data_IF_818399433154
#
_entry.id   IF_818399433154
#
_cell.length_a   1.000
_cell.length_b   1.000
_cell.length_c   1.000
_cell.angle_alpha   90.00
_cell.angle_beta   90.00
_cell.angle_gamma   90.00
#
_symmetry.space_group_name_H-M   'P 1'
#
loop_
_entity.id
_entity.type
_entity.pdbx_description
1 polymer ?
#
# COMPACT_ATOMS: atom_id res chain seq x y z
N UNK A 1 -15.01 -8.15 12.91
CA UNK A 1 -14.30 -6.87 13.87
C UNK A 1 -15.68 -6.59 14.89
N UNK A 2 -15.23 -5.74 15.52
CA UNK A 2 -16.15 -4.84 16.50
C UNK A 2 -15.41 -3.73 16.95
N UNK A 3 -16.68 -2.83 17.75
CA UNK A 3 -16.26 -1.65 18.30
C UNK A 3 -14.86 -1.37 19.08
N UNK A 4 -14.38 -2.35 19.91
CA UNK A 4 -13.26 -2.95 20.81
C UNK A 4 -11.81 -2.78 19.44
N UNK A 5 -12.15 -3.61 18.41
CA UNK A 5 -11.40 -3.87 17.64
C UNK A 5 -10.79 -2.47 16.69
N UNK A 6 -11.54 -1.53 16.33
CA UNK A 6 -12.18 -0.49 15.87
C UNK A 6 -11.34 0.71 16.69
N UNK A 7 -11.74 0.61 18.34
CA UNK A 7 -10.61 1.47 18.86
C UNK A 7 -9.76 1.21 19.37
N UNK A 8 -8.77 0.00 19.02
CA UNK A 8 -7.56 -0.74 19.07
C UNK A 8 -6.73 0.33 17.60
N UNK A 9 -7.28 -0.22 16.64
CA UNK A 9 -6.80 0.43 15.52
C UNK A 9 -6.54 1.43 15.16
N UNK A 10 -7.76 2.58 15.76
CA UNK A 10 -7.74 3.86 16.03
C UNK A 10 -6.46 4.56 16.92
N UNK A 11 -6.26 3.75 18.15
CA UNK A 11 -4.73 4.61 18.68
C UNK A 11 -3.75 4.06 18.11
N UNK A 12 -3.65 3.03 16.86
CA UNK A 12 -2.51 2.61 16.46
C UNK A 12 -2.06 3.47 15.19
N UNK A 13 -3.62 4.08 14.56
CA UNK A 13 -3.25 4.64 13.03
C UNK A 13 -2.46 5.83 13.71
N UNK A 14 -2.65 6.74 15.11
CA UNK A 14 -2.12 8.04 15.49
C UNK A 14 -0.84 7.66 16.28
N UNK A 15 -0.40 6.42 16.53
CA UNK A 15 0.73 5.80 16.33
C UNK A 15 1.12 4.73 16.86
N UNK A 16 1.78 4.17 15.78
CA UNK A 16 1.69 2.72 15.63
C UNK A 16 3.03 1.66 16.48
N UNK A 17 3.32 2.72 17.28
CA UNK A 17 4.54 2.05 18.33
C UNK A 17 3.81 2.15 19.98
N UNK A 18 2.44 2.67 19.88
CA UNK A 18 2.02 2.38 21.18
C UNK A 18 1.92 1.05 21.84
N UNK A 19 2.66 1.16 23.05
CA UNK A 19 2.76 -0.16 23.72
C UNK A 19 1.34 -0.46 23.97
N UNK A 20 1.17 -2.62 23.96
CA UNK A 20 -0.35 -2.72 24.58
C UNK A 20 -0.45 -2.66 26.05
N UNK A 21 0.08 -1.94 26.88
CA UNK A 21 -0.05 -2.04 28.09
C UNK A 21 -0.92 -0.06 28.08
N UNK A 22 -0.26 1.11 27.24
CA UNK A 22 -1.24 1.94 26.66
C UNK A 22 -2.08 1.91 26.02
N UNK A 23 -2.50 1.84 25.72
CA UNK A 23 -3.96 1.29 24.15
C UNK A 23 -4.74 0.38 25.57
N UNK A 24 -4.42 -0.93 26.37
CA UNK A 24 -4.84 -1.11 27.21
C UNK A 24 -5.50 -0.40 28.27
N UNK A 25 -4.82 0.54 29.41
CA UNK A 25 -4.89 1.56 30.14
C UNK A 25 -5.89 2.88 29.13
N UNK A 26 -5.86 3.39 27.66
CA UNK A 26 -6.55 4.06 27.74
C UNK A 26 -7.72 3.39 27.17
N UNK A 27 -8.15 2.05 26.41
CA UNK A 27 -9.52 1.78 26.41
C UNK A 27 -9.93 1.30 27.57
N UNK A 28 -9.49 1.36 28.90
CA UNK A 28 -10.10 0.76 30.09
C UNK A 28 -10.44 -0.87 29.89
N UNK A 29 -9.32 -1.90 29.41
CA UNK A 29 -9.45 -3.22 29.11
C UNK A 29 -8.12 -3.77 29.67
N UNK A 30 -8.52 -5.22 30.29
CA UNK A 30 -6.62 -5.87 30.61
C UNK A 30 -5.97 -5.96 28.97
N UNK A 31 -4.83 -5.89 29.41
CA UNK A 31 -3.78 -6.24 28.74
C UNK A 31 -3.59 -7.34 27.71
N UNK A 32 -4.42 -8.44 28.90
CA UNK A 32 -4.89 -9.84 28.07
C UNK A 32 -5.36 -9.83 26.60
N UNK A 33 -6.51 -8.43 27.10
CA UNK A 33 -8.00 -8.69 26.00
C UNK A 33 -7.19 -8.13 24.74
N UNK A 34 -5.83 -6.57 24.95
CA UNK A 34 -5.50 -6.13 23.92
C UNK A 34 -4.60 -7.06 23.22
N UNK A 35 -3.88 -7.89 23.93
CA UNK A 35 -2.79 -8.96 23.25
C UNK A 35 -3.69 -10.02 22.42
N UNK A 36 -4.70 -10.34 22.93
CA UNK A 36 -5.37 -11.36 22.16
C UNK A 36 -6.23 -10.73 20.65
N UNK A 37 -6.76 -9.58 20.83
CA UNK A 37 -7.39 -8.56 19.74
C UNK A 37 -6.35 -8.33 18.79
N UNK A 38 -4.90 -8.19 19.11
CA UNK A 38 -3.91 -7.98 18.19
C UNK A 38 -3.55 -8.87 17.51
N UNK A 39 -3.59 -10.00 18.03
CA UNK A 39 -2.86 -11.56 17.48
C UNK A 39 -3.67 -11.83 16.54
N UNK A 40 -4.83 -11.59 16.69
CA UNK A 40 -6.06 -11.90 16.00
C UNK A 40 -6.17 -11.21 14.46
N UNK A 41 -6.20 -9.50 14.31
CA UNK A 41 -6.09 -8.28 13.91
C UNK A 41 -4.94 -8.57 12.82
N UNK A 42 -3.53 -9.20 13.38
CA UNK A 42 -2.59 -9.33 12.72
C UNK A 42 -2.33 -10.46 11.68
N UNK A 43 -2.83 -11.95 12.21
CA UNK A 43 -3.07 -12.67 11.73
C UNK A 43 -3.75 -12.82 10.40
N UNK A 44 -4.96 -12.43 10.19
CA UNK A 44 -5.85 -12.19 9.17
C UNK A 44 -5.62 -10.87 8.64
N UNK A 45 -4.18 -10.00 8.88
CA UNK A 45 -3.78 -8.60 7.85
C UNK A 45 -4.92 -7.68 8.24
N UNK A 46 -5.85 -7.43 9.02
CA UNK A 46 -6.63 -6.29 9.23
C UNK A 46 -5.87 -5.15 9.46
N UNK A 47 -4.47 -5.31 10.33
CA UNK A 47 -3.51 -4.48 10.76
C UNK A 47 -2.04 -5.03 9.91
N UNK A 48 -1.46 -4.13 9.93
CA UNK A 48 0.39 -4.02 9.80
C UNK A 48 0.65 -3.00 10.02
N UNK A 49 1.52 -3.27 11.15
CA UNK A 49 2.98 -2.19 11.81
C UNK A 49 3.97 -2.13 10.89
N UNK A 50 4.03 -0.86 10.30
CA UNK A 50 5.46 -0.81 9.66
C UNK A 50 5.96 0.25 9.88
N UNK A 51 7.45 0.78 9.64
CA UNK A 51 8.06 1.83 10.12
C UNK A 51 8.15 2.16 8.03
N UNK A 52 7.05 3.28 8.56
CA UNK A 52 7.17 4.27 7.64
C UNK A 52 8.45 5.51 7.00
N UNK A 53 9.35 5.26 5.87
CA UNK A 53 10.29 6.04 5.87
C UNK A 53 9.92 7.19 4.84
N UNK A 54 10.65 8.17 4.92
CA UNK A 54 10.80 9.10 3.54
C UNK A 54 11.55 9.00 2.62
N UNK A 55 11.00 8.67 1.39
CA UNK A 55 11.83 7.84 0.21
C UNK A 55 12.51 8.72 -0.66
N UNK A 56 12.37 10.22 -0.40
CA UNK A 56 13.44 11.66 -1.16
C UNK A 56 14.79 11.39 0.19
N UNK A 57 14.49 10.97 1.29
CA UNK A 57 15.35 11.16 2.14
C UNK A 57 16.59 10.17 2.34
N UNK A 58 16.12 8.79 1.93
CA UNK A 58 16.92 7.35 1.84
C UNK A 58 17.28 6.86 -0.09
N UNK A 59 17.23 8.33 -1.10
CA UNK A 59 17.76 7.93 -2.04
C UNK A 59 16.82 7.60 -3.06
N UNK A 60 15.61 7.76 -3.17
CA UNK A 60 14.67 7.57 -4.12
C UNK A 60 14.39 9.08 -4.68
N UNK A 61 14.44 9.53 -5.71
CA UNK A 61 13.75 10.47 -6.48
C UNK A 61 13.06 10.44 -7.58
N UNK A 62 12.69 9.32 -8.16
CA UNK A 62 11.77 9.22 -9.56
C UNK A 62 10.85 8.66 -9.39
N UNK A 63 10.01 8.98 -8.88
CA UNK A 63 8.48 8.25 -9.12
C UNK A 63 7.74 8.77 -10.43
N UNK A 64 7.15 7.52 -10.34
CA UNK A 64 6.34 7.68 -11.44
C UNK A 64 4.91 6.47 -11.50
N UNK A 65 3.66 7.03 -12.26
CA UNK A 65 2.44 6.34 -12.71
C UNK A 65 2.65 5.60 -13.78
N UNK A 66 2.59 4.69 -13.82
CA UNK A 66 2.83 3.54 -15.46
C UNK A 66 1.80 2.80 -15.75
N UNK A 67 0.57 3.56 -16.32
CA UNK A 67 -0.36 2.80 -17.18
C UNK A 67 -0.05 1.09 -18.27
N UNK A 68 -0.41 0.37 -18.23
CA UNK A 68 -0.54 -1.16 -18.81
C UNK A 68 -1.65 -1.48 -19.29
N UNK A 69 -1.70 -1.65 -20.77
CA UNK A 69 -2.30 -2.64 -21.50
C UNK A 69 -1.67 -3.81 -21.59
N UNK A 70 -2.42 -5.02 -21.68
CA UNK A 70 -1.96 -6.28 -21.53
C UNK A 70 -3.21 -7.32 -22.84
N UNK A 71 -2.09 -7.65 -23.90
CA UNK A 71 -2.66 -8.12 -24.80
C UNK A 71 -2.14 -9.70 -24.78
N UNK A 72 -3.03 -10.58 -25.02
CA UNK A 72 -4.37 -10.84 -25.08
C UNK A 72 -4.36 -10.80 -23.64
N UNK A 73 -6.61 -10.29 -23.39
CA UNK A 73 -6.68 -9.80 -21.77
C UNK A 73 -6.43 -11.12 -20.86
N UNK A 74 -6.72 -12.41 -21.12
CA UNK A 74 -6.70 -13.60 -20.58
C UNK A 74 -5.55 -13.57 -19.32
N UNK A 75 -4.27 -12.87 -20.20
CA UNK A 75 -2.75 -12.54 -19.43
C UNK A 75 -2.53 -11.75 -18.79
N UNK A 76 -3.76 -10.84 -18.35
CA UNK A 76 -3.74 -9.32 -17.28
C UNK A 76 -2.83 -10.10 -15.90
N UNK A 77 -3.75 -11.07 -15.37
CA UNK A 77 -3.32 -11.62 -13.75
C UNK A 77 -1.84 -12.38 -14.31
N UNK A 78 -1.94 -12.90 -14.95
CA UNK A 78 -0.31 -13.26 -15.07
C UNK A 78 1.01 -12.10 -15.32
N UNK A 79 0.70 -11.24 -15.95
CA UNK A 79 1.33 -10.28 -16.17
C UNK A 79 1.36 -9.23 -14.91
N UNK A 80 0.66 -8.91 -14.16
CA UNK A 80 0.37 -8.55 -13.25
C UNK A 80 0.78 -9.15 -11.98
N UNK A 81 1.18 -10.07 -11.93
CA UNK A 81 2.00 -10.95 -10.57
C UNK A 81 3.19 -10.38 -11.39
N UNK A 82 4.08 -10.59 -12.35
CA UNK A 82 5.35 -10.52 -12.87
C UNK A 82 5.87 -9.37 -12.50
N UNK A 83 4.88 -8.61 -13.00
CA UNK A 83 5.24 -6.78 -12.21
C UNK A 83 5.39 -6.76 -10.84
N UNK A 84 4.37 -7.28 -10.46
CA UNK A 84 3.95 -7.09 -8.97
C UNK A 84 5.93 -7.74 -7.87
N UNK A 85 6.16 -8.12 -8.98
CA UNK A 85 7.82 -8.78 -8.42
C UNK A 85 8.76 -7.99 -8.17
N UNK A 86 8.50 -6.78 -9.16
CA UNK A 86 9.99 -5.69 -9.15
C UNK A 86 10.01 -4.69 -7.97
N UNK A 87 10.98 -5.01 -7.33
CA UNK A 87 11.17 -4.29 -5.79
C UNK A 87 10.77 -2.68 -6.40
N UNK A 88 11.28 -2.38 -6.96
CA UNK A 88 10.75 -1.01 -7.65
C UNK A 88 9.05 -0.58 -7.70
N UNK A 89 7.81 -1.88 -7.92
CA UNK A 89 6.71 -1.41 -7.64
C UNK A 89 5.99 -1.18 -6.56
N UNK A 90 5.64 -0.15 -6.19
CA UNK A 90 4.94 -0.14 -4.62
C UNK A 90 3.69 0.28 -4.57
N UNK A 91 2.73 -0.12 -5.68
CA UNK A 91 1.48 -0.24 -5.98
C UNK A 91 1.17 -0.58 -7.20
N UNK A 92 0.21 -1.84 -7.45
CA UNK A 92 -0.69 -2.75 -8.96
C UNK A 92 -1.72 -2.83 -8.29
N UNK A 93 -2.93 -1.99 -9.05
CA UNK A 93 -4.12 -2.42 -9.38
C UNK A 93 -4.38 -2.49 -10.70
N UNK A 94 -5.31 -3.67 -10.91
CA UNK A 94 -6.36 -3.73 -11.94
C UNK A 94 -7.08 -2.47 -12.33
N UNK A 95 -7.20 -1.78 -13.58
CA UNK A 95 -8.07 -0.88 -13.23
C UNK A 95 -9.25 -1.36 -14.72
N UNK A 96 -9.88 -0.24 -14.64
CA UNK A 96 -11.17 -0.04 -15.74
C UNK A 96 -10.69 1.46 -17.09
N UNK A 97 -11.64 0.94 -17.93
CA UNK A 97 -10.87 1.98 -19.34
C UNK A 97 -10.07 1.67 -19.99
N UNK A 98 -9.23 2.75 -20.51
CA UNK A 98 -8.15 2.36 -21.75
C UNK A 98 -7.18 1.20 -21.23
N UNK A 99 -6.54 1.24 -20.40
CA UNK A 99 -5.50 0.57 -19.93
C UNK A 99 -6.11 -0.41 -18.56
N UNK A 100 -5.56 -1.48 -18.46
CA UNK A 100 -5.74 -2.94 -17.75
C UNK A 100 -4.91 -3.00 -16.51
N UNK A 101 -3.57 -2.01 -15.98
CA UNK A 101 -2.96 -2.21 -14.92
C UNK A 101 -2.48 -0.70 -14.53
N UNK A 102 -2.72 -0.19 -13.50
CA UNK A 102 -1.73 0.91 -13.17
C UNK A 102 -0.89 0.32 -11.90
N UNK A 103 0.19 0.71 -12.33
CA UNK A 103 1.65 0.94 -10.99
C UNK A 103 2.08 1.93 -10.78
N UNK A 104 2.14 2.31 -9.29
CA UNK A 104 3.33 3.29 -9.23
C UNK A 104 4.45 2.92 -8.43
N UNK A 105 5.57 3.66 -9.21
CA UNK A 105 7.22 2.87 -9.21
C UNK A 105 8.10 4.02 -8.53
N UNK A 106 8.57 3.54 -7.96
CA UNK A 106 9.83 4.32 -6.97
C UNK A 106 11.32 4.19 -7.57
N UNK A 107 12.27 4.58 -8.15
CA UNK A 107 13.29 4.60 -8.60
C UNK A 107 14.27 5.30 -8.18
N UNK A 108 15.50 5.35 -8.24
CA UNK A 108 16.31 6.15 -7.51
C UNK A 108 16.34 7.41 -8.02
N UNK A 109 16.99 7.38 -9.51
CA UNK A 109 16.88 8.50 -10.09
C UNK A 109 15.93 8.01 -11.60
N UNK A 110 15.93 9.04 -12.99
CA UNK A 110 15.54 8.70 -13.92
C UNK A 110 15.99 7.62 -15.20
N UNK A 111 17.54 7.88 -14.65
CA UNK A 111 18.11 6.03 -15.19
C UNK A 111 17.88 5.23 -15.21
N UNK A 112 17.42 4.80 -13.54
CA UNK A 112 16.90 3.79 -13.04
C UNK A 112 15.27 3.81 -13.17
N UNK A 113 15.05 4.62 -13.52
CA UNK A 113 13.14 4.37 -14.42
C UNK A 113 13.32 4.16 -15.83
N UNK A 114 14.25 4.29 -16.51
CA UNK A 114 14.57 3.75 -18.10
C UNK A 114 14.69 2.50 -17.80
N UNK A 115 15.67 1.93 -16.95
CA UNK A 115 16.10 0.62 -17.00
C UNK A 115 15.17 0.23 -16.60
N UNK A 116 14.10 0.10 -15.53
CA UNK A 116 12.88 -0.45 -15.11
C UNK A 116 11.46 -0.38 -16.31
N UNK A 117 11.40 0.34 -16.83
CA UNK A 117 10.93 0.70 -18.35
C UNK A 117 11.34 -0.83 -19.32
N UNK A 118 12.53 -0.69 -19.89
CA UNK A 118 12.86 -1.56 -20.54
C UNK A 118 12.52 -2.90 -19.84
N UNK A 119 12.61 -3.18 -18.77
CA UNK A 119 12.57 -4.57 -17.68
C UNK A 119 10.84 -4.57 -18.10
N UNK A 120 10.22 -3.76 -17.95
CA UNK A 120 8.66 -3.64 -17.97
C UNK A 120 7.92 -4.31 -19.13
N UNK A 121 8.74 -3.76 -20.67
CA UNK A 121 8.17 -4.05 -21.87
C UNK A 121 8.84 -5.17 -22.40
N UNK A 122 9.65 -5.59 -21.66
CA UNK A 122 10.16 -7.41 -21.47
C UNK A 122 9.14 -8.47 -21.10
N UNK A 123 8.53 -8.00 -20.28
CA UNK A 123 7.22 -8.88 -19.78
C UNK A 123 6.44 -9.38 -20.82
N UNK A 124 6.43 -10.45 -20.93
CA UNK A 124 5.07 -11.12 -21.60
C UNK A 124 3.98 -10.55 -21.78
N UNK A 125 3.21 -10.08 -22.83
CA UNK A 125 1.88 -9.89 -22.70
C UNK A 125 1.64 -8.11 -22.52
N UNK A 126 2.65 -7.59 -21.98
CA UNK A 126 2.56 -5.80 -21.96
C UNK A 126 2.54 -5.48 -23.51
N UNK A 127 1.34 -4.81 -23.99
CA UNK A 127 1.15 -4.08 -25.35
C UNK A 127 1.80 -2.91 -25.53
N UNK A 128 1.18 -2.24 -24.92
CA UNK A 128 1.49 -0.53 -24.23
C UNK A 128 1.42 -0.19 -22.88
N UNK A 129 2.06 1.22 -23.38
CA UNK A 129 2.30 1.94 -21.52
C UNK A 129 2.40 3.28 -21.88
N UNK A 130 1.91 4.10 -20.89
CA UNK A 130 1.88 4.98 -20.64
C UNK A 130 2.63 5.43 -19.56
N UNK A 131 3.19 6.19 -19.12
CA UNK A 131 4.30 6.71 -18.00
C UNK A 131 4.47 7.98 -17.87
N UNK A 132 3.90 8.69 -16.35
CA UNK A 132 3.49 9.81 -15.58
C UNK A 132 4.38 10.03 -14.89
N UNK A 133 5.47 10.78 -14.62
CA UNK A 133 5.95 11.50 -13.81
C UNK A 133 5.26 12.25 -12.92
N UNK A 134 5.77 11.80 -11.35
CA UNK A 134 5.46 12.62 -10.38
C UNK A 134 6.15 13.76 -10.20
N UNK A 135 5.79 15.05 -10.48
CA UNK A 135 6.55 16.29 -10.00
C UNK A 135 6.55 16.94 -8.91
N UNK A 136 5.46 16.38 -8.01
CA UNK A 136 5.83 17.46 -6.43
C UNK A 136 4.62 15.89 -5.88
N UNK A 137 4.32 15.62 -4.87
CA UNK A 137 3.59 14.50 -3.81
C UNK A 137 3.09 15.83 -2.63
N UNK A 138 1.90 16.18 -2.60
CA UNK A 138 1.63 17.06 -1.85
C UNK A 138 0.79 15.91 -0.28
N UNK A 139 0.58 14.72 -0.56
CA UNK A 139 -0.22 13.73 0.09
C UNK A 139 -0.31 12.31 0.10
N UNK A 140 0.75 11.86 0.89
CA UNK A 140 0.61 10.03 1.04
C UNK A 140 -0.08 9.84 2.05
N UNK A 141 -1.68 9.10 2.53
CA UNK A 141 -1.90 8.98 3.95
C UNK A 141 -2.62 7.88 3.70
N UNK A 142 -2.65 6.61 4.70
CA UNK A 142 -3.37 5.62 5.18
C UNK A 142 -5.32 6.08 5.00
N UNK A 143 -5.75 5.55 4.67
CA UNK A 143 -7.55 5.60 4.85
C UNK A 143 -7.53 6.33 6.31
N UNK A 144 -8.78 7.19 6.58
CA UNK A 144 -8.94 7.91 7.98
C UNK A 144 -9.94 6.97 8.70
N UNK A 145 -9.70 6.31 9.39
CA UNK A 145 -11.12 5.58 10.48
C UNK A 145 -12.51 6.73 10.78
N UNK A 146 -11.74 7.83 11.11
CA UNK A 146 -12.78 8.43 11.37
C UNK A 146 -14.01 8.29 10.51
N UNK A 147 -13.49 8.03 8.96
CA UNK A 147 -14.58 7.93 8.31
C UNK A 147 -15.54 7.12 8.25
N UNK A 148 -15.33 5.88 8.77
CA UNK A 148 -16.20 4.85 9.01
C UNK A 148 -16.64 4.48 10.16
N UNK A 149 -16.26 5.69 11.55
CA UNK A 149 -16.72 5.53 13.13
C UNK A 149 -18.09 4.85 13.44
N UNK A 150 -19.20 5.05 12.67
CA UNK A 150 -20.38 4.97 12.63
C UNK A 150 -21.01 3.66 12.12
N UNK A 151 -19.92 2.79 11.81
CA UNK A 151 -20.21 1.48 11.37
C UNK A 151 -19.75 0.70 13.06
N UNK A 152 -18.39 1.28 13.47
CA UNK A 152 -18.68 -0.06 14.44
C UNK A 152 -18.81 0.94 15.99
N UNK A 153 -18.80 2.42 16.50
CA UNK A 153 -19.19 2.95 17.57
C UNK A 153 -20.58 2.91 17.19
N UNK A 154 -21.49 2.40 18.13
CA UNK A 154 -23.08 3.21 18.42
C UNK A 154 -23.46 3.98 19.78
#
# INVERSE_FOLDING_TARGET
MDELDYLILRELQKDGSMSLTVIAKKLKVSIGTIRNRMARLTADKTVQIIGRIDPDKVGFHAYARIFIAVKPAKNIQVAALKLAAFPEVSFLAMISGKYDLELNVQCRDNNHLVQLMEKIHTVDSVYETDTNMYLKVFKIAQPDLDLVKDIWVK
#
